data_IF_772600873083
#
_entry.id   IF_772600873083
#
_cell.length_a   1.000
_cell.length_b   1.000
_cell.length_c   1.000
_cell.angle_alpha   90.00
_cell.angle_beta   90.00
_cell.angle_gamma   90.00
#
_symmetry.space_group_name_H-M   'P 1'
#
loop_
_entity.id
_entity.type
_entity.pdbx_description
1 polymer ?
#
# COMPACT_ATOMS: atom_id res chain seq x y z
N UNK A 1 40.22 2.49 -6.72
CA UNK A 1 39.04 3.26 -5.93
C UNK A 1 37.81 2.50 -6.94
N UNK A 2 36.95 2.12 -5.96
CA UNK A 2 35.48 1.36 -6.18
C UNK A 2 34.79 2.49 -6.26
N UNK A 3 33.97 2.67 -7.50
CA UNK A 3 32.94 3.33 -7.78
C UNK A 3 31.71 3.35 -6.72
N UNK A 4 31.72 4.26 -5.70
CA UNK A 4 30.59 3.51 -4.86
C UNK A 4 28.91 3.74 -5.56
N UNK A 5 28.98 4.39 -6.80
CA UNK A 5 28.05 4.78 -7.06
C UNK A 5 27.54 3.66 -8.34
N UNK A 6 28.66 2.40 -8.60
CA UNK A 6 28.77 1.45 -9.64
C UNK A 6 27.48 0.48 -9.04
N UNK A 7 26.84 -0.35 -9.85
CA UNK A 7 25.51 -0.84 -10.10
C UNK A 7 26.01 -1.88 -8.63
N UNK A 8 27.14 -2.32 -8.90
CA UNK A 8 27.66 -3.69 -8.16
C UNK A 8 27.44 -3.21 -6.58
N UNK A 9 27.69 -1.91 -6.45
CA UNK A 9 27.99 -1.27 -5.02
C UNK A 9 26.53 -1.54 -4.28
N UNK A 10 26.03 -1.00 -5.35
CA UNK A 10 24.72 0.10 -4.68
C UNK A 10 23.78 -1.76 -4.92
N UNK A 11 23.40 -2.49 -5.58
CA UNK A 11 23.15 -4.10 -5.27
C UNK A 11 23.72 -4.61 -4.20
N UNK A 12 25.27 -4.82 -3.75
CA UNK A 12 25.90 -4.91 -2.54
C UNK A 12 25.41 -4.19 -0.97
N UNK A 13 25.01 -2.92 -1.21
CA UNK A 13 24.52 -2.05 -0.20
C UNK A 13 23.36 -2.68 0.26
N UNK A 14 22.10 -2.83 -0.90
CA UNK A 14 20.97 -3.21 -0.43
C UNK A 14 21.12 -4.87 -0.22
N UNK A 15 21.62 -5.45 -0.26
CA UNK A 15 21.27 -6.50 -0.11
C UNK A 15 22.06 -6.83 1.38
N UNK A 16 23.12 -6.16 1.99
CA UNK A 16 23.36 -6.48 3.43
C UNK A 16 22.49 -5.38 4.01
N UNK A 17 21.56 -4.58 3.99
CA UNK A 17 20.93 -4.04 4.65
C UNK A 17 19.36 -4.89 4.92
N UNK A 18 19.20 -5.51 3.43
CA UNK A 18 18.02 -6.60 3.48
C UNK A 18 18.11 -7.68 4.22
N UNK A 19 19.76 -8.31 4.62
CA UNK A 19 20.23 -9.11 5.65
C UNK A 19 20.09 -8.86 7.09
N UNK A 20 20.48 -7.16 6.98
CA UNK A 20 20.22 -6.79 8.69
C UNK A 20 18.80 -6.42 8.84
N UNK A 21 18.20 -6.09 8.15
CA UNK A 21 16.53 -6.12 8.42
C UNK A 21 15.98 -7.14 8.61
N UNK A 22 16.19 -8.39 7.75
CA UNK A 22 15.43 -10.10 8.01
C UNK A 22 16.48 -10.51 9.21
N UNK A 23 17.48 -10.31 9.90
CA UNK A 23 17.99 -10.77 11.28
C UNK A 23 17.72 -10.00 12.38
N UNK A 24 17.05 -8.75 12.24
CA UNK A 24 16.85 -7.86 13.39
C UNK A 24 15.43 -8.22 14.03
N UNK A 25 14.48 -8.98 13.08
CA UNK A 25 13.30 -9.52 13.80
C UNK A 25 12.30 -8.31 13.92
N UNK A 26 11.82 -8.44 14.83
CA UNK A 26 10.60 -7.11 15.06
C UNK A 26 11.00 -6.24 16.25
N UNK A 27 12.54 -5.85 15.98
CA UNK A 27 13.10 -4.17 16.61
C UNK A 27 12.89 -3.28 15.82
N UNK A 28 11.42 -3.08 16.74
CA UNK A 28 10.78 -1.97 16.08
C UNK A 28 11.90 -0.31 16.66
N UNK A 29 12.86 -0.61 16.96
CA UNK A 29 14.06 -0.07 17.06
C UNK A 29 14.67 0.26 16.20
N UNK A 30 14.84 -0.25 14.93
CA UNK A 30 15.33 0.06 13.94
C UNK A 30 16.47 0.80 13.70
N UNK A 31 17.04 0.77 14.72
CA UNK A 31 18.37 1.87 15.01
C UNK A 31 19.21 1.01 14.67
N UNK A 32 20.62 1.00 14.34
CA UNK A 32 21.73 0.26 13.62
C UNK A 32 22.92 1.06 13.60
N UNK A 33 24.15 0.37 13.82
CA UNK A 33 25.53 0.84 13.77
C UNK A 33 26.11 0.77 12.38
N UNK A 34 26.75 1.53 12.24
CA UNK A 34 27.51 1.67 10.63
C UNK A 34 28.22 0.24 10.26
N UNK A 35 29.16 -0.49 11.38
CA UNK A 35 29.67 -1.35 11.53
C UNK A 35 29.34 -2.96 10.97
N UNK A 36 27.52 -2.28 11.39
CA UNK A 36 26.94 -4.03 10.77
C UNK A 36 26.69 -3.90 8.96
N UNK A 37 27.25 -3.14 8.62
CA UNK A 37 27.22 -2.93 6.87
C UNK A 37 28.50 -3.29 6.81
N UNK A 38 29.19 -4.55 6.36
CA UNK A 38 30.65 -4.42 5.95
C UNK A 38 30.89 -2.85 4.66
N UNK A 39 30.26 -2.91 4.21
CA UNK A 39 30.14 -1.60 2.40
C UNK A 39 30.46 -0.77 3.00
N UNK A 40 29.97 -0.28 4.44
CA UNK A 40 30.17 0.96 5.14
C UNK A 40 31.63 0.98 5.60
N UNK A 41 31.92 0.05 6.10
CA UNK A 41 33.57 0.09 6.88
C UNK A 41 34.46 0.59 6.01
N UNK A 42 34.33 0.53 4.93
CA UNK A 42 35.47 1.17 3.93
C UNK A 42 35.31 2.65 3.78
N UNK A 43 34.28 2.94 4.17
CA UNK A 43 34.39 4.94 3.59
C UNK A 43 34.56 5.59 5.26
N UNK A 44 35.29 6.45 5.03
CA UNK A 44 35.64 7.57 5.45
C UNK A 44 34.26 8.49 5.90
N UNK A 45 34.32 9.41 6.98
CA UNK A 45 32.95 9.85 7.61
C UNK A 45 32.39 10.60 6.71
N UNK A 46 33.12 11.16 5.63
CA UNK A 46 32.74 12.22 4.84
C UNK A 46 32.03 11.36 3.43
N UNK A 47 32.88 10.62 3.10
CA UNK A 47 32.04 9.55 2.03
C UNK A 47 30.81 8.88 2.10
N UNK A 48 30.63 8.37 3.91
CA UNK A 48 29.19 7.69 4.73
C UNK A 48 28.57 8.68 4.29
N UNK A 49 28.36 9.65 4.72
CA UNK A 49 27.37 10.90 4.78
C UNK A 49 26.60 10.54 3.60
N UNK A 50 27.64 11.59 2.52
CA UNK A 50 27.53 12.03 1.38
C UNK A 50 26.67 10.55 0.89
N UNK A 51 27.21 9.51 0.92
CA UNK A 51 26.78 8.29 0.36
C UNK A 51 25.08 7.69 0.71
N UNK A 52 25.14 8.08 2.11
CA UNK A 52 23.66 7.56 2.52
C UNK A 52 22.69 8.90 2.58
N UNK A 53 23.26 10.11 2.14
CA UNK A 53 22.35 11.13 2.17
C UNK A 53 21.54 10.54 0.95
N UNK A 54 21.66 10.01 -0.01
CA UNK A 54 21.12 9.51 -1.11
C UNK A 54 20.03 8.67 -1.43
N UNK A 55 19.78 8.04 -0.46
CA UNK A 55 18.48 7.48 0.37
C UNK A 55 17.67 8.19 1.05
N UNK A 56 16.46 8.17 0.76
CA UNK A 56 15.29 8.59 1.58
C UNK A 56 14.97 7.76 2.53
N UNK A 57 15.34 6.19 2.91
CA UNK A 57 14.79 5.59 3.57
C UNK A 57 16.34 5.20 4.81
N UNK A 58 16.95 6.19 4.83
CA UNK A 58 17.92 6.17 5.86
C UNK A 58 18.17 7.40 6.62
N UNK A 59 17.49 7.93 8.10
CA UNK A 59 18.43 8.73 8.51
C UNK A 59 19.30 8.20 9.58
N UNK A 60 20.28 9.46 9.59
CA UNK A 60 21.46 9.39 10.67
C UNK A 60 21.12 10.13 11.67
N UNK A 61 20.94 9.24 12.82
CA UNK A 61 20.71 9.65 14.45
C UNK A 61 22.00 10.12 15.29
N UNK A 62 22.23 10.96 15.74
CA UNK A 62 22.66 11.07 16.92
C UNK A 62 22.79 10.57 18.82
N UNK A 63 23.24 9.32 18.80
CA UNK A 63 23.17 9.16 20.14
C UNK A 63 23.83 9.69 20.78
N UNK A 64 24.02 9.23 22.27
CA UNK A 64 24.17 9.91 23.49
C UNK A 64 26.06 9.38 23.09
N UNK A 65 26.66 10.35 23.93
CA UNK A 65 28.10 10.02 23.54
C UNK A 65 28.60 10.50 22.04
N UNK A 66 28.16 11.22 21.18
CA UNK A 66 28.58 11.16 19.85
C UNK A 66 28.60 10.28 19.11
N UNK A 67 27.86 8.69 19.36
CA UNK A 67 27.94 7.83 18.60
C UNK A 67 26.62 7.89 17.62
N UNK A 68 27.04 7.66 16.23
CA UNK A 68 26.18 8.52 15.11
C UNK A 68 25.44 6.57 14.94
N UNK A 69 24.17 6.57 14.68
CA UNK A 69 23.60 5.08 14.11
C UNK A 69 22.93 5.90 13.05
N UNK A 70 22.26 4.90 12.04
CA UNK A 70 21.18 5.02 11.25
C UNK A 70 20.27 4.31 11.28
N UNK A 71 18.80 5.32 11.50
CA UNK A 71 17.46 3.92 11.27
C UNK A 71 17.22 3.63 9.51
N UNK A 72 16.15 2.85 9.48
CA UNK A 72 16.12 2.78 8.51
C UNK A 72 14.15 2.13 8.01
N UNK A 73 14.09 3.24 7.39
CA UNK A 73 12.88 2.98 6.98
C UNK A 73 12.16 2.16 6.29
N UNK A 74 11.57 0.79 6.52
CA UNK A 74 11.48 -0.46 5.72
C UNK A 74 10.52 -0.10 4.57
N UNK A 75 9.64 0.98 4.65
CA UNK A 75 8.68 0.99 3.42
C UNK A 75 8.82 1.71 2.44
N UNK A 76 10.01 2.73 2.62
CA UNK A 76 10.93 3.27 1.84
C UNK A 76 11.77 2.74 0.97
N UNK A 77 12.69 1.63 1.86
CA UNK A 77 13.43 0.79 1.45
C UNK A 77 12.55 0.12 0.99
N UNK A 78 11.84 -0.80 0.76
CA UNK A 78 11.33 -1.50 -0.05
C UNK A 78 10.66 -1.05 -0.86
N UNK A 79 10.44 0.58 -0.83
CA UNK A 79 10.31 0.58 -2.58
C UNK A 79 11.29 1.67 -3.56
N UNK A 80 11.96 2.03 -2.70
CA UNK A 80 13.99 1.84 -3.47
C UNK A 80 14.32 1.27 -4.06
N UNK A 81 13.88 -0.34 -3.25
CA UNK A 81 14.55 -1.70 -4.03
C UNK A 81 14.06 -2.38 -5.08
N UNK A 82 12.48 -1.39 -5.22
CA UNK A 82 11.75 -1.96 -6.80
C UNK A 82 12.25 -1.45 -7.67
N UNK A 83 12.86 0.35 -7.41
CA UNK A 83 13.14 0.88 -8.53
C UNK A 83 14.51 0.37 -8.83
N UNK A 84 15.69 0.52 -8.07
CA UNK A 84 16.77 0.60 -8.60
C UNK A 84 17.04 -1.31 -8.54
N UNK A 85 16.94 -2.01 -7.98
CA UNK A 85 17.78 -3.41 -7.89
C UNK A 85 16.96 -4.81 -8.63
N UNK A 86 15.54 -4.40 -8.94
CA UNK A 86 15.10 -5.63 -9.89
C UNK A 86 15.34 -6.82 -8.81
N UNK A 87 15.36 -6.32 -7.25
CA UNK A 87 15.05 -7.42 -5.92
C UNK A 87 13.88 -7.67 -6.21
N UNK A 88 14.20 -9.10 -5.85
CA UNK A 88 12.51 -9.86 -5.45
C UNK A 88 11.75 -9.25 -4.75
N UNK A 89 10.47 -8.08 -4.96
CA UNK A 89 9.71 -7.39 -4.09
C UNK A 89 9.41 -8.14 -2.62
N UNK A 90 9.01 -9.41 -3.17
CA UNK A 90 8.11 -10.91 -2.63
C UNK A 90 9.09 -10.82 -1.14
N UNK A 91 10.48 -11.17 -1.24
CA UNK A 91 11.55 -10.80 -0.35
C UNK A 91 11.37 -10.05 0.34
N UNK A 92 11.57 -8.20 -0.12
CA UNK A 92 11.61 -7.37 0.42
C UNK A 92 10.19 -7.13 1.38
N UNK A 93 9.10 -7.59 0.58
CA UNK A 93 7.57 -6.93 1.18
C UNK A 93 7.42 -8.02 2.15
N UNK A 94 7.88 -9.26 2.41
CA UNK A 94 8.33 -10.27 3.68
C UNK A 94 8.88 -9.71 4.90
N UNK A 95 9.89 -8.44 4.70
CA UNK A 95 9.82 -7.73 6.24
C UNK A 95 9.52 -6.77 6.45
N UNK A 96 8.51 -6.86 6.18
CA UNK A 96 7.50 -5.95 6.57
C UNK A 96 6.09 -6.44 7.48
N UNK A 97 5.90 -5.96 8.52
CA UNK A 97 4.73 -5.97 8.83
C UNK A 97 3.50 -5.94 8.36
N UNK A 98 2.20 -6.27 9.13
CA UNK A 98 0.67 -6.22 8.43
C UNK A 98 -0.12 -4.96 8.02
N UNK A 99 1.04 -3.34 8.69
CA UNK A 99 0.67 -2.22 9.07
C UNK A 99 1.50 -1.38 7.75
N UNK A 100 2.49 -1.82 7.93
CA UNK A 100 3.58 -1.76 6.67
C UNK A 100 3.35 -2.12 5.53
N UNK A 101 2.72 -3.32 5.57
CA UNK A 101 2.08 -3.80 4.19
C UNK A 101 0.43 -2.89 3.31
N UNK A 102 0.07 -2.47 4.20
CA UNK A 102 -1.12 -2.00 3.91
C UNK A 102 -0.23 -0.27 3.59
N UNK A 103 0.22 0.22 4.56
CA UNK A 103 1.26 1.36 4.08
C UNK A 103 2.39 1.37 2.81
N UNK A 104 2.54 0.54 2.62
CA UNK A 104 3.42 -0.02 1.27
C UNK A 104 2.51 0.24 -0.14
N UNK A 105 1.16 -0.35 -0.17
CA UNK A 105 0.00 -0.17 -0.90
C UNK A 105 -0.40 0.58 -1.11
N UNK A 106 -0.31 1.61 -0.35
CA UNK A 106 -1.02 3.37 0.12
C UNK A 106 -0.31 3.96 -0.78
N UNK A 107 0.99 4.30 -0.37
CA UNK A 107 2.44 4.73 -1.23
C UNK A 107 2.26 4.57 -2.59
N UNK A 108 2.43 3.31 -2.90
CA UNK A 108 2.07 2.99 -4.32
C UNK A 108 0.88 3.47 -5.05
N UNK A 109 -0.43 3.20 -4.35
CA UNK A 109 -1.53 4.39 -5.10
C UNK A 109 -1.05 5.83 -5.22
N UNK A 110 -0.78 6.70 -3.82
CA UNK A 110 -0.17 7.71 -3.96
C UNK A 110 0.88 8.12 -4.71
N UNK A 111 2.06 7.18 -5.38
CA UNK A 111 2.66 7.48 -6.31
C UNK A 111 2.21 7.20 -7.98
N UNK A 112 0.78 6.51 -8.15
CA UNK A 112 0.07 6.31 -9.14
C UNK A 112 -1.30 8.05 -9.62
N UNK A 113 -1.04 8.79 -8.28
CA UNK A 113 -2.21 10.11 -8.55
C UNK A 113 -3.43 9.50 -7.55
N UNK A 114 -3.98 8.63 -6.95
CA UNK A 114 -4.30 8.25 -6.22
C UNK A 114 -4.62 9.29 -5.09
N UNK A 115 -5.68 9.79 -4.63
CA UNK A 115 -6.07 9.93 -3.19
C UNK A 115 -6.57 9.09 -2.30
N UNK A 116 -6.12 8.98 -0.91
CA UNK A 116 -5.87 7.51 -0.60
C UNK A 116 -6.10 8.10 1.11
N UNK A 117 -6.95 6.89 1.62
CA UNK A 117 -7.31 6.43 3.20
C UNK A 117 -7.07 5.55 3.64
N UNK A 118 -7.14 5.09 5.00
CA UNK A 118 -6.82 3.98 5.45
C UNK A 118 -7.69 3.51 6.20
N UNK A 119 -7.96 2.17 6.73
CA UNK A 119 -8.77 1.72 7.60
C UNK A 119 -10.24 2.61 7.87
N UNK A 120 -10.72 1.89 6.44
CA UNK A 120 -12.12 3.07 6.65
C UNK A 120 -12.83 2.25 7.33
N UNK A 121 -13.64 2.07 8.30
CA UNK A 121 -14.69 1.43 9.00
C UNK A 121 -16.03 2.06 9.04
N UNK A 122 -16.90 1.30 8.71
CA UNK A 122 -18.52 1.54 8.35
C UNK A 122 -19.60 0.38 8.91
N UNK A 123 -20.45 0.89 9.41
CA UNK A 123 -21.89 0.03 9.89
C UNK A 123 -22.82 -0.02 8.88
N UNK A 124 -22.99 -0.96 8.24
CA UNK A 124 -23.96 -1.50 7.43
C UNK A 124 -25.95 -1.01 7.89
N UNK A 125 -26.58 0.30 7.42
CA UNK A 125 -27.48 0.78 8.33
C UNK A 125 -28.75 -0.17 6.95
N UNK A 126 -28.58 -0.97 6.37
CA UNK A 126 -29.45 -0.79 5.58
C UNK A 126 -30.39 -1.65 5.74
N UNK A 127 -30.32 -2.46 7.08
CA UNK A 127 -31.23 -3.39 7.43
C UNK A 127 -32.10 -2.77 9.18
N UNK A 128 -32.90 -1.96 9.20
CA UNK A 128 -33.01 -1.34 10.38
C UNK A 128 -34.47 -2.36 10.87
N UNK A 129 -34.44 -3.26 10.23
CA UNK A 129 -35.76 -4.35 10.67
C UNK A 129 -34.94 -5.12 11.56
N UNK A 130 -33.82 -5.30 11.29
CA UNK A 130 -33.44 -6.93 12.59
C UNK A 130 -32.61 -5.66 13.38
N UNK A 131 -32.64 -5.85 14.79
CA UNK A 131 -31.84 -5.25 15.79
C UNK A 131 -30.95 -5.35 16.31
N UNK A 132 -30.45 -6.67 15.89
CA UNK A 132 -29.54 -7.80 16.46
C UNK A 132 -27.98 -7.63 15.81
N UNK A 133 -27.71 -7.20 14.90
CA UNK A 133 -26.25 -7.72 14.46
C UNK A 133 -25.84 -6.32 13.43
N UNK A 134 -25.70 -5.04 13.46
CA UNK A 134 -24.84 -3.91 12.70
C UNK A 134 -23.59 -4.80 12.47
N UNK A 135 -24.29 -5.14 11.10
CA UNK A 135 -22.50 -5.45 10.29
C UNK A 135 -21.83 -4.54 9.95
N UNK A 136 -20.12 -4.70 10.82
CA UNK A 136 -19.09 -3.77 10.80
C UNK A 136 -18.47 -4.21 9.65
N UNK A 137 -18.22 -3.31 8.70
CA UNK A 137 -17.31 -3.50 7.59
C UNK A 137 -15.79 -2.73 8.17
N UNK A 138 -14.77 -3.04 7.24
CA UNK A 138 -13.33 -2.54 7.38
C UNK A 138 -12.81 -2.68 5.77
N UNK A 139 -12.05 -1.66 5.40
CA UNK A 139 -11.31 -1.58 4.49
C UNK A 139 -10.07 -1.00 4.55
N UNK A 140 -9.28 -1.73 4.48
CA UNK A 140 -7.78 -1.58 4.35
C UNK A 140 -7.38 -0.38 3.90
N UNK A 141 -7.61 -0.24 2.75
CA UNK A 141 -7.03 1.08 1.90
C UNK A 141 -8.25 1.30 1.22
N UNK A 142 -8.26 2.58 0.79
CA UNK A 142 -9.68 2.90 -0.36
C UNK A 142 -8.15 3.82 -1.15
N UNK A 143 -8.58 3.97 -2.42
CA UNK A 143 -7.66 4.76 -3.58
C UNK A 143 -8.56 5.84 -4.29
N UNK A 144 -8.37 7.01 -4.61
CA UNK A 144 -9.77 7.30 -5.56
C UNK A 144 -8.93 8.28 -6.69
N UNK A 145 -8.95 8.02 -7.49
CA UNK A 145 -8.38 8.49 -9.06
C UNK A 145 -9.89 8.62 -10.40
N UNK A 146 -9.82 10.06 -10.50
CA UNK A 146 -10.79 10.20 -11.35
C UNK A 146 -11.60 9.59 -11.17
N UNK A 147 -12.74 8.69 -12.07
CA UNK A 147 -13.97 7.90 -11.94
C UNK A 147 -14.06 6.85 -11.30
N UNK A 148 -12.55 6.37 -11.07
CA UNK A 148 -12.10 5.10 -9.79
C UNK A 148 -12.29 5.19 -8.27
N UNK A 149 -12.74 4.19 -8.00
CA UNK A 149 -12.35 3.99 -6.18
C UNK A 149 -11.93 2.73 -6.15
N UNK A 150 -11.34 2.26 -5.82
CA UNK A 150 -10.43 0.94 -5.40
C UNK A 150 -10.74 0.47 -4.05
N UNK A 151 -11.26 -0.11 -3.86
CA UNK A 151 -11.82 -0.81 -2.20
C UNK A 151 -10.93 -2.05 -1.80
N UNK A 152 -9.52 -1.80 -1.43
CA UNK A 152 -8.69 -2.80 -1.53
C UNK A 152 -8.68 -3.96 -0.38
N UNK A 153 -8.45 -4.93 0.01
CA UNK A 153 -8.41 -5.37 1.29
C UNK A 153 -6.89 -6.21 0.99
N UNK A 154 -5.42 -5.41 1.67
CA UNK A 154 -4.35 -6.10 1.81
C UNK A 154 -4.02 -7.43 2.71
N UNK A 155 -3.75 -8.07 1.82
CA UNK A 155 -3.38 -9.54 2.55
C UNK A 155 -1.95 -10.12 2.52
N UNK A 156 -1.00 -10.44 3.51
CA UNK A 156 0.36 -11.05 3.65
C UNK A 156 0.16 -12.71 3.62
N UNK A 157 -0.53 -13.51 2.36
CA UNK A 157 -0.64 -14.68 2.50
C UNK A 157 0.95 -14.82 1.98
N UNK A 158 1.23 -15.66 2.96
CA UNK A 158 2.82 -16.38 2.72
C UNK A 158 2.40 -17.75 2.08
N UNK A 159 1.16 -18.56 2.26
CA UNK A 159 1.27 -19.76 1.51
C UNK A 159 0.48 -20.05 0.21
N UNK A 160 0.98 -20.77 -0.54
CA UNK A 160 0.42 -21.65 -1.85
C UNK A 160 -1.11 -22.17 -1.89
N UNK A 161 -2.00 -22.45 -0.89
CA UNK A 161 -2.95 -23.08 -0.36
C UNK A 161 -4.33 -21.73 -0.55
N UNK A 162 -4.25 -20.82 -1.41
CA UNK A 162 -5.24 -20.02 -0.72
C UNK A 162 -6.18 -19.37 -2.02
N UNK A 163 -6.38 -20.22 -3.04
CA UNK A 163 -7.12 -19.58 -4.07
C UNK A 163 -8.60 -19.70 -3.64
N UNK A 164 -8.89 -20.69 -2.99
CA UNK A 164 -10.08 -20.44 -2.11
C UNK A 164 -10.27 -19.79 -1.20
N UNK A 165 -9.29 -19.51 -0.64
CA UNK A 165 -9.00 -18.49 0.99
C UNK A 165 -9.30 -17.20 -0.09
N UNK A 166 -8.83 -16.75 -1.12
CA UNK A 166 -8.64 -15.58 -1.92
C UNK A 166 -9.61 -15.07 -2.43
N UNK A 167 -10.86 -16.50 -2.94
CA UNK A 167 -11.93 -16.34 -3.54
C UNK A 167 -13.16 -15.82 -2.67
N UNK A 168 -13.00 -16.15 -1.29
CA UNK A 168 -13.97 -15.63 -0.44
C UNK A 168 -13.09 -14.83 0.20
N UNK A 169 -12.07 -13.82 0.53
CA UNK A 169 -11.74 -12.65 0.88
C UNK A 169 -12.15 -11.79 -0.23
N UNK A 170 -11.98 -12.09 -1.66
CA UNK A 170 -12.85 -11.21 -2.94
C UNK A 170 -13.95 -11.04 -2.63
N UNK A 171 -14.58 -12.22 -2.38
CA UNK A 171 -16.28 -12.29 -2.10
C UNK A 171 -16.30 -11.00 -0.96
N UNK A 172 -16.12 -11.08 0.12
CA UNK A 172 -16.34 -10.78 1.17
C UNK A 172 -15.62 -8.71 0.73
N UNK A 173 -14.92 -8.54 0.27
CA UNK A 173 -14.54 -7.48 -0.64
C UNK A 173 -15.57 -6.66 -1.28
N UNK A 174 -16.11 -7.69 -2.05
CA UNK A 174 -17.57 -7.23 -3.16
C UNK A 174 -18.40 -6.62 -1.94
N UNK A 175 -18.84 -7.60 -1.36
CA UNK A 175 -19.73 -7.65 -0.24
C UNK A 175 -19.85 -6.08 0.23
N UNK A 176 -18.50 -5.71 1.05
CA UNK A 176 -18.29 -4.42 1.65
C UNK A 176 -18.46 -3.69 0.12
N UNK A 177 -18.25 -3.43 -1.10
CA UNK A 177 -18.70 -2.41 -1.77
C UNK A 177 -20.15 -2.44 -2.22
N UNK A 178 -20.63 -3.64 -2.06
CA UNK A 178 -22.53 -3.33 -1.77
C UNK A 178 -22.81 -2.77 -0.89
N UNK A 179 -22.76 -2.69 0.53
CA UNK A 179 -22.50 -2.37 1.54
C UNK A 179 -22.69 -0.72 1.28
N UNK A 180 -21.39 -0.40 0.66
CA UNK A 180 -21.35 0.87 0.63
C UNK A 180 -22.06 2.08 -0.41
N UNK A 181 -22.02 1.45 -1.34
CA UNK A 181 -22.89 1.91 -2.31
C UNK A 181 -24.65 1.88 -1.77
N UNK A 182 -25.11 0.71 -0.62
CA UNK A 182 -26.33 0.73 -0.06
C UNK A 182 -26.53 1.91 1.04
N UNK A 183 -25.31 3.09 0.95
CA UNK A 183 -25.16 3.83 2.37
C UNK A 183 -24.73 4.94 1.93
N UNK A 184 -25.53 5.60 0.95
CA UNK A 184 -24.82 6.90 0.27
C UNK A 184 -24.33 7.78 1.11
N UNK A 185 -25.19 8.42 2.12
CA UNK A 185 -24.75 9.18 2.80
C UNK A 185 -23.23 8.83 3.42
N UNK A 186 -22.80 7.51 3.57
CA UNK A 186 -21.62 7.07 4.07
C UNK A 186 -20.43 7.03 3.03
N UNK A 187 -20.81 6.72 1.76
CA UNK A 187 -20.17 6.74 0.74
C UNK A 187 -19.61 8.44 0.20
N UNK A 188 -20.88 9.42 0.83
CA UNK A 188 -20.56 10.65 0.17
C UNK A 188 -19.27 11.24 0.93
N UNK A 189 -19.66 11.09 2.66
CA UNK A 189 -18.85 11.38 3.22
C UNK A 189 -16.90 11.39 3.19
N UNK A 190 -17.28 9.03 2.73
CA UNK A 190 -16.11 9.55 2.58
C UNK A 190 -15.29 10.09 1.27
N UNK A 191 -16.23 9.93 0.16
CA UNK A 191 -15.54 10.80 -0.87
C UNK A 191 -14.67 12.28 -0.72
N UNK A 192 -15.92 12.43 0.20
CA UNK A 192 -15.64 14.29 0.78
C UNK A 192 -14.12 14.03 2.01
N UNK A 193 -14.18 13.36 2.36
CA UNK A 193 -12.85 13.17 3.18
C UNK A 193 -11.25 12.90 2.57
N UNK A 194 -11.89 12.43 1.53
CA UNK A 194 -10.29 12.40 0.50
C UNK A 194 -10.10 12.96 -0.35
N UNK A 195 -11.25 13.58 -1.30
CA UNK A 195 -11.24 14.51 -2.22
C UNK A 195 -11.12 16.36 -1.66
N UNK A 196 -11.70 16.38 -0.42
CA UNK A 196 -11.87 17.95 0.49
C UNK A 196 -13.63 18.00 0.51
N UNK A 197 -14.25 18.80 1.40
CA UNK A 197 -15.05 19.04 1.42
C UNK A 197 -15.58 20.39 0.14
N UNK A 198 -15.03 20.91 -0.32
CA UNK A 198 -15.09 21.94 -1.04
C UNK A 198 -15.14 21.66 -2.65
N UNK A 199 -14.61 20.45 -2.94
CA UNK A 199 -14.68 19.43 -4.26
C UNK A 199 -15.85 19.25 -5.24
N UNK A 200 -16.26 19.43 -6.29
CA UNK A 200 -17.16 19.68 -6.90
C UNK A 200 -17.23 18.22 -7.39
N UNK A 201 -17.72 17.47 -7.03
CA UNK A 201 -17.89 15.89 -6.87
C UNK A 201 -18.74 15.45 -8.20
N UNK A 202 -19.47 16.62 -8.52
CA UNK A 202 -20.27 16.02 -10.12
C UNK A 202 -19.62 15.81 -11.17
N UNK A 203 -18.22 16.48 -10.76
CA UNK A 203 -17.01 16.21 -12.31
C UNK A 203 -16.60 14.64 -12.36
N UNK A 204 -17.00 13.88 -10.82
CA UNK A 204 -16.13 12.71 -10.32
C UNK A 204 -16.83 11.62 -10.93
N UNK A 205 -18.76 11.53 -11.10
CA UNK A 205 -19.78 10.75 -11.52
C UNK A 205 -19.73 10.62 -12.96
N UNK A 206 -20.25 9.39 -13.45
CA UNK A 206 -20.11 8.10 -12.40
C UNK A 206 -18.93 7.90 -11.42
N UNK A 207 -19.26 7.60 -10.40
CA UNK A 207 -17.57 6.42 -9.64
C UNK A 207 -17.81 5.26 -10.00
N UNK A 208 -17.03 4.54 -10.50
CA UNK A 208 -16.77 3.06 -10.58
C UNK A 208 -15.86 2.65 -9.06
N UNK A 209 -17.02 1.76 -8.52
CA UNK A 209 -15.86 1.08 -7.34
C UNK A 209 -15.94 -0.40 -7.67
N UNK A 210 -14.41 -0.84 -7.97
CA UNK A 210 -13.35 -1.76 -7.94
C UNK A 210 -13.13 -2.28 -6.74
N UNK A 211 -14.00 -2.99 -6.12
CA UNK A 211 -12.93 -4.33 -4.67
C UNK A 211 -12.08 -4.62 -5.41
N UNK A 212 -11.19 -4.80 -4.85
CA UNK A 212 -9.96 -5.89 -5.17
C UNK A 212 -8.79 -6.28 -3.87
N UNK A 213 -8.35 -7.30 -4.04
CA UNK A 213 -6.86 -7.50 -3.34
C UNK A 213 -5.89 -7.63 -3.99
N UNK A 214 -5.11 -6.80 -2.45
CA UNK A 214 -3.89 -7.16 -2.77
C UNK A 214 -2.74 -8.03 -2.34
N UNK A 215 -2.06 -8.68 -2.71
CA UNK A 215 -1.66 -10.08 -2.34
C UNK A 215 0.18 -9.88 -2.24
N UNK A 216 0.87 -10.58 -1.42
CA UNK A 216 2.53 -10.81 -2.28
C UNK A 216 2.57 -12.15 -2.79
N UNK A 217 1.77 -12.81 -3.61
CA UNK A 217 1.88 -14.04 -4.13
C UNK A 217 2.35 -13.49 -5.60
N UNK A 218 3.61 -14.37 -5.73
CA UNK A 218 4.11 -13.38 -7.28
C UNK A 218 3.14 -14.31 -8.84
N UNK A 219 2.13 -14.29 -8.45
CA UNK A 219 1.24 -14.46 -10.12
C UNK A 219 0.79 -13.21 -10.27
N UNK A 220 0.93 -13.41 -11.75
CA UNK A 220 0.39 -12.05 -12.61
C UNK A 220 -1.37 -11.47 -11.88
N UNK A 221 -1.17 -10.56 -12.11
CA UNK A 221 -2.94 -10.26 -11.85
C UNK A 221 -3.86 -11.19 -12.02
N UNK A 222 -4.25 -12.17 -11.36
CA UNK A 222 -5.33 -12.94 -11.26
C UNK A 222 -6.48 -12.58 -11.10
N UNK A 223 -7.69 -12.87 -11.75
CA UNK A 223 -9.41 -12.38 -11.66
C UNK A 223 -9.69 -13.78 -10.83
N UNK A 224 -10.80 -13.32 -9.49
CA UNK A 224 -11.37 -14.30 -8.73
C UNK A 224 -12.64 -14.58 -10.05
N UNK A 225 -13.61 -15.71 -9.22
CA UNK A 225 -14.57 -15.92 -9.95
C UNK A 225 -15.78 -15.33 -10.00
N UNK A 226 -15.73 -14.22 -9.35
CA UNK A 226 -16.47 -13.37 -9.21
C UNK A 226 -16.07 -12.26 -10.24
N UNK A 227 -14.89 -11.94 -11.02
CA UNK A 227 -14.05 -11.31 -11.69
C UNK A 227 -13.53 -9.74 -10.83
N UNK A 228 -13.21 -10.43 -9.55
CA UNK A 228 -12.24 -9.19 -8.54
C UNK A 228 -11.04 -9.34 -8.87
N UNK A 229 -10.59 -8.61 -9.20
CA UNK A 229 -9.02 -8.51 -9.35
C UNK A 229 -8.00 -8.88 -7.91
N UNK A 230 -7.31 -9.71 -8.56
CA UNK A 230 -6.54 -10.76 -7.19
C UNK A 230 -4.77 -10.05 -8.08
N UNK A 231 -4.48 -8.81 -7.23
CA UNK A 231 -3.11 -8.36 -7.39
C UNK A 231 -2.21 -8.35 -6.39
N UNK A 232 -0.94 -9.17 -6.94
CA UNK A 232 0.08 -9.18 -6.88
C UNK A 232 0.41 -7.75 -6.43
N UNK A 233 1.45 -7.62 -5.02
CA UNK A 233 2.20 -5.79 -4.77
C UNK A 233 3.20 -5.90 -5.73
N UNK A 234 3.66 -6.57 -6.40
CA UNK A 234 4.75 -6.44 -7.15
C UNK A 234 4.13 -6.05 -8.92
N UNK A 235 3.24 -6.25 -8.97
CA UNK A 235 1.97 -6.10 -10.47
C UNK A 235 1.11 -4.76 -10.17
N UNK A 236 1.15 -4.50 -8.80
CA UNK A 236 0.32 -2.94 -8.08
C UNK A 236 0.80 -1.86 -9.27
N UNK A 237 1.52 -1.50 -9.16
CA UNK A 237 2.17 -0.37 -10.27
C UNK A 237 1.32 -0.60 -11.45
N UNK A 238 1.86 -1.53 -12.14
CA UNK A 238 1.25 -1.68 -13.71
C UNK A 238 -0.10 -1.87 -13.70
N UNK A 239 -0.67 -2.53 -12.51
CA UNK A 239 -2.32 -2.66 -12.79
C UNK A 239 -2.73 -1.12 -12.67
N UNK A 240 -2.18 -0.05 -11.68
CA UNK A 240 -2.97 0.95 -11.29
C UNK A 240 -2.90 1.71 -12.93
N UNK A 241 -1.64 1.77 -13.49
CA UNK A 241 -1.36 2.23 -14.97
C UNK A 241 -2.28 2.08 -16.14
N UNK A 242 -2.32 0.64 -16.15
CA UNK A 242 -3.32 0.04 -16.95
C UNK A 242 -4.67 -0.34 -16.89
N UNK A 243 -5.36 0.40 -15.33
CA UNK A 243 -6.41 0.32 -14.86
C UNK A 243 -7.83 0.75 -16.05
N UNK A 244 -7.71 1.96 -16.33
CA UNK A 244 -8.60 2.51 -17.23
C UNK A 244 -8.63 1.12 -18.69
N UNK A 245 -8.00 1.22 -19.45
CA UNK A 245 -7.66 -0.08 -20.58
C UNK A 245 -8.19 -1.36 -20.22
N UNK A 246 -8.28 -1.46 -19.14
CA UNK A 246 -9.37 -2.92 -18.77
C UNK A 246 -9.89 -3.35 -17.91
N UNK A 247 -10.22 -2.21 -17.28
CA UNK A 247 -11.48 -1.84 -15.96
C UNK A 247 -12.89 -2.76 -16.47
N UNK A 248 -12.99 -2.70 -17.35
CA UNK A 248 -14.01 -3.39 -18.25
C UNK A 248 -14.60 -5.16 -17.85
N UNK A 249 -13.18 -5.65 -17.77
CA UNK A 249 -12.89 -7.06 -17.38
C UNK A 249 -13.45 -7.37 -15.99
N UNK A 250 -13.38 -6.33 -14.93
CA UNK A 250 -13.11 -6.05 -13.58
C UNK A 250 -14.77 -5.91 -12.93
N UNK A 251 -15.13 -6.81 -12.04
CA UNK A 251 -16.30 -6.39 -11.20
C UNK A 251 -16.27 -4.66 -10.75
N UNK A 252 -17.16 -4.39 -11.45
CA UNK A 252 -17.41 -2.89 -10.79
C UNK A 252 -18.80 -2.84 -10.48
N UNK A 253 -18.99 -1.60 -9.78
CA UNK A 253 -20.09 -0.92 -8.92
C UNK A 253 -20.17 -0.20 -9.40
N UNK A 254 -21.55 1.40 -10.11
CA UNK A 254 -21.31 2.27 -10.36
C UNK A 254 -22.13 2.90 -10.02
N UNK A 255 -22.07 4.41 -8.78
CA UNK A 255 -22.38 4.56 -8.63
C UNK A 255 -22.46 6.16 -8.48
N UNK A 256 -23.90 6.48 -9.36
CA UNK A 256 -24.84 7.67 -10.04
C UNK A 256 -25.01 8.85 -9.79
N UNK A 257 -25.49 9.05 -8.02
CA UNK A 257 -25.61 9.79 -7.43
C UNK A 257 -24.96 10.05 -6.12
N UNK A 258 -24.58 11.08 -5.74
CA UNK A 258 -24.01 11.38 -4.23
C UNK A 258 -25.22 12.26 -3.35
N UNK A 259 -25.21 12.27 -2.55
CA UNK A 259 -25.90 13.40 -1.25
C UNK A 259 -24.58 14.05 -0.54
N UNK A 260 -24.80 15.12 -1.47
CA UNK A 260 -23.63 16.73 -1.12
C UNK A 260 -24.38 16.78 0.15
N UNK A 261 -23.95 17.09 1.75
CA UNK A 261 -24.34 18.08 2.11
C UNK A 261 -24.42 19.12 2.29
N UNK A 262 -24.90 20.41 1.71
CA UNK A 262 -24.38 21.47 1.50
C UNK A 262 -24.16 22.13 3.22
N UNK A 263 -23.01 22.42 3.40
CA UNK A 263 -23.33 23.03 5.00
C UNK A 263 -23.77 24.39 4.39
N UNK A 264 -25.19 24.37 5.06
CA UNK A 264 -25.60 26.05 5.79
C UNK A 264 -24.64 26.93 6.54
N UNK A 265 -24.44 28.20 5.34
CA UNK A 265 -23.25 29.07 6.11
C UNK A 265 -24.24 29.62 6.68
#
# INVERSE_FOLDING_TARGET
MSNLYSRGSINQFFHEIYVLLKNSGDNKSGWFEFAQIDFLKNLNKFELKEFLSNFAFIEIIKGNYNVEYFAIDKILFAMESIRILNLDLKNVSELLDYTEFEQLTNNILLKNNFKVINNFRFSDKSNFKIKTAQKRYEIDVIGINQKFVLLIDAKQWKRKDSYSSMNKAANLQYQRAIALKKNPDTFSKLIQNILGINTDLKHYLPFNLIPMMVTLEDNATKISDNQIPLVSIYFLNNFLQELEKYSHYYKSIKIRKINVQKKLL
#
